data_IF_314284453682
#
_entry.id   IF_314284453682
#
_cell.length_a   1.000
_cell.length_b   1.000
_cell.length_c   1.000
_cell.angle_alpha   90.00
_cell.angle_beta   90.00
_cell.angle_gamma   90.00
#
_symmetry.space_group_name_H-M   'P 1'
#
loop_
_entity.id
_entity.type
_entity.pdbx_description
1 polymer ?
#
# COMPACT_ATOMS: atom_id res chain seq x y z
N UNK A 1 8.56 0.18 -8.07
CA UNK A 1 7.82 -0.47 -6.98
C UNK A 1 8.80 -2.45 -7.75
N UNK A 2 9.18 -2.96 -6.96
CA UNK A 2 9.80 -4.01 -7.15
C UNK A 2 9.10 -4.88 -7.49
N UNK A 3 8.46 -4.98 -8.55
CA UNK A 3 7.67 -6.07 -8.67
C UNK A 3 8.39 -7.94 -7.96
N UNK A 4 7.30 -8.05 -7.16
CA UNK A 4 7.50 -9.56 -6.54
C UNK A 4 7.74 -10.84 -7.83
N UNK A 5 8.87 -11.48 -7.32
CA UNK A 5 8.94 -12.56 -8.65
C UNK A 5 8.07 -13.53 -8.42
N UNK A 6 7.27 -13.33 -10.12
CA UNK A 6 6.49 -14.41 -10.17
C UNK A 6 7.07 -15.99 -10.13
N UNK A 7 7.08 -16.77 -9.59
CA UNK A 7 6.81 -18.14 -9.74
C UNK A 7 6.69 -18.86 -10.59
N UNK A 8 7.77 -19.43 -11.29
CA UNK A 8 7.07 -19.95 -12.32
C UNK A 8 7.35 -21.98 -12.02
N UNK A 9 5.90 -22.20 -12.04
CA UNK A 9 5.94 -23.73 -12.20
C UNK A 9 6.28 -24.49 -13.18
N UNK A 10 6.94 -25.33 -12.96
CA UNK A 10 7.04 -26.61 -14.01
C UNK A 10 5.22 -27.47 -14.51
N UNK A 11 6.09 -28.09 -15.56
CA UNK A 11 4.76 -29.11 -16.05
C UNK A 11 4.37 -29.98 -15.33
N UNK A 12 4.80 -30.66 -14.47
CA UNK A 12 5.31 -31.71 -13.11
C UNK A 12 4.74 -31.19 -12.10
N UNK A 13 4.97 -30.13 -11.29
CA UNK A 13 4.51 -29.50 -10.07
C UNK A 13 3.00 -28.72 -10.13
N UNK A 14 2.53 -28.90 -11.64
CA UNK A 14 1.17 -28.67 -11.89
C UNK A 14 0.15 -29.68 -12.07
N UNK A 15 0.73 -31.03 -12.63
CA UNK A 15 0.17 -32.22 -12.83
C UNK A 15 0.22 -32.93 -11.75
N UNK A 16 0.66 -32.70 -10.22
CA UNK A 16 0.66 -33.30 -9.38
C UNK A 16 -0.70 -32.86 -8.74
N UNK A 17 -1.59 -33.92 -8.37
CA UNK A 17 -3.01 -33.45 -7.54
C UNK A 17 -2.57 -32.54 -5.92
N UNK A 18 -2.07 -32.91 -5.59
CA UNK A 18 -1.87 -32.02 -3.97
C UNK A 18 -1.20 -30.68 -3.98
N UNK A 19 -0.22 -30.65 -5.28
CA UNK A 19 0.17 -29.02 -5.52
C UNK A 19 -0.58 -28.33 -6.47
N UNK A 20 -1.82 -28.86 -7.22
CA UNK A 20 -2.76 -28.03 -8.56
C UNK A 20 -3.28 -27.07 -7.73
N UNK A 21 -4.06 -27.15 -6.69
CA UNK A 21 -4.77 -26.39 -5.83
C UNK A 21 -4.44 -25.30 -5.25
N UNK A 22 -3.01 -25.70 -4.31
CA UNK A 22 -2.21 -24.33 -4.20
C UNK A 22 -1.72 -23.28 -5.77
N UNK A 23 -1.29 -24.27 -6.20
CA UNK A 23 -0.49 -23.59 -8.18
C UNK A 23 -1.80 -22.84 -8.17
N UNK A 24 -2.91 -22.88 -8.74
CA UNK A 24 -4.11 -22.73 -8.61
C UNK A 24 -4.68 -20.99 -8.51
N UNK A 25 -3.93 -21.04 -6.92
CA UNK A 25 -4.31 -20.15 -5.87
C UNK A 25 -3.33 -18.78 -6.24
N UNK A 26 -1.93 -19.39 -6.32
CA UNK A 26 -0.98 -18.65 -6.66
C UNK A 26 -0.46 -17.97 -7.77
N UNK A 27 -1.23 -18.97 -8.93
CA UNK A 27 -1.83 -18.16 -10.45
C UNK A 27 -2.18 -17.10 -10.61
N UNK A 28 -3.75 -17.65 -9.66
CA UNK A 28 -5.01 -16.67 -9.82
C UNK A 28 -4.47 -15.38 -8.64
N UNK A 29 -3.95 -14.96 -7.42
CA UNK A 29 -3.10 -13.96 -6.75
C UNK A 29 -2.43 -13.39 -7.83
N UNK A 30 -1.35 -13.87 -8.51
CA UNK A 30 -0.52 -13.28 -9.83
C UNK A 30 -1.12 -12.47 -10.54
N UNK A 31 -1.95 -13.23 -11.42
CA UNK A 31 -3.28 -11.94 -12.53
C UNK A 31 -4.02 -10.87 -11.23
N UNK A 32 -4.58 -10.79 -10.21
CA UNK A 32 -4.63 -10.10 -9.24
C UNK A 32 -4.28 -9.09 -8.90
N UNK A 33 -2.69 -9.49 -9.28
CA UNK A 33 -1.61 -8.79 -8.64
C UNK A 33 -1.11 -7.57 -10.18
N UNK A 34 -1.15 -8.18 -11.13
CA UNK A 34 -1.33 -7.81 -12.46
C UNK A 34 -2.76 -6.63 -12.83
N UNK A 35 -3.40 -7.07 -12.46
CA UNK A 35 -4.72 -6.38 -12.49
C UNK A 35 -4.69 -4.66 -11.73
N UNK A 36 -4.57 -5.19 -10.29
CA UNK A 36 -4.31 -4.50 -9.37
C UNK A 36 -2.99 -3.26 -9.83
N UNK A 37 -1.68 -3.55 -10.23
CA UNK A 37 -0.78 -2.86 -10.93
C UNK A 37 -1.06 -1.96 -11.69
N UNK A 38 -2.30 -2.66 -12.66
CA UNK A 38 -2.62 -1.85 -14.14
C UNK A 38 -3.50 -0.66 -13.76
N UNK A 39 -3.87 -1.24 -12.99
CA UNK A 39 -5.35 0.25 -12.34
C UNK A 39 -4.39 1.26 -11.93
N UNK A 40 -2.91 0.85 -11.58
CA UNK A 40 -2.40 2.05 -10.70
C UNK A 40 -2.76 3.60 -11.42
N UNK A 41 -2.68 5.15 -11.27
CA UNK A 41 -2.88 5.68 -12.13
C UNK A 41 -1.55 6.01 -12.75
N UNK A 42 -1.67 6.65 -13.89
CA UNK A 42 -0.17 6.50 -14.64
C UNK A 42 0.13 8.14 -15.20
N UNK A 43 0.89 8.29 -14.91
CA UNK A 43 1.37 9.88 -15.37
C UNK A 43 1.50 10.12 -16.55
N UNK A 44 0.70 10.88 -17.62
CA UNK A 44 1.21 10.95 -19.37
C UNK A 44 2.59 12.08 -18.61
N UNK A 45 3.36 11.59 -19.10
CA UNK A 45 5.13 12.57 -19.88
C UNK A 45 5.27 12.10 -20.64
N UNK A 46 5.39 13.37 -21.48
CA UNK A 46 5.88 13.49 -23.23
C UNK A 46 7.57 13.53 -22.90
N UNK A 47 8.31 12.25 -23.49
CA UNK A 47 9.32 12.09 -23.57
C UNK A 47 9.91 12.07 -24.77
N UNK A 48 11.14 13.32 -24.91
CA UNK A 48 11.70 13.30 -26.01
C UNK A 48 12.71 12.17 -25.95
N UNK A 49 12.22 10.91 -27.35
CA UNK A 49 13.48 10.29 -27.62
C UNK A 49 14.28 10.75 -29.30
N UNK A 50 15.61 10.40 -29.06
CA UNK A 50 16.44 11.25 -30.08
C UNK A 50 16.78 9.93 -30.62
N UNK A 51 16.77 10.10 -31.87
CA UNK A 51 16.55 8.69 -32.72
C UNK A 51 17.99 8.52 -33.05
N UNK A 52 19.07 7.57 -32.75
CA UNK A 52 20.60 7.36 -32.46
C UNK A 52 21.32 7.65 -34.11
N UNK A 53 20.17 6.94 -34.90
CA UNK A 53 20.82 7.06 -36.55
C UNK A 53 20.45 7.97 -37.10
N UNK A 54 19.46 8.96 -36.81
CA UNK A 54 19.13 10.53 -37.38
C UNK A 54 19.29 11.55 -37.02
N UNK A 55 19.28 11.61 -36.03
CA UNK A 55 19.24 12.69 -34.49
C UNK A 55 17.81 13.67 -35.19
N UNK A 56 17.17 12.95 -35.23
CA UNK A 56 15.56 13.51 -35.56
C UNK A 56 14.87 13.29 -33.72
N UNK A 57 14.65 14.71 -32.99
CA UNK A 57 13.60 14.48 -31.86
C UNK A 57 12.78 13.87 -32.17
N UNK A 58 11.93 12.67 -31.94
CA UNK A 58 10.75 12.60 -31.98
C UNK A 58 10.05 12.23 -30.64
N UNK A 59 9.19 12.79 -30.32
CA UNK A 59 8.34 12.97 -29.27
C UNK A 59 7.24 12.28 -29.11
N UNK A 60 7.55 10.79 -27.97
CA UNK A 60 6.80 9.86 -27.47
C UNK A 60 5.95 10.19 -26.34
N UNK A 61 4.84 9.68 -26.25
CA UNK A 61 4.17 10.11 -25.22
C UNK A 61 4.55 8.52 -24.13
N UNK A 62 5.41 8.89 -23.52
CA UNK A 62 5.24 7.41 -22.11
C UNK A 62 4.12 7.87 -20.85
N UNK A 63 3.58 6.49 -20.55
CA UNK A 63 2.75 6.10 -18.90
C UNK A 63 3.38 5.94 -18.19
N UNK A 64 4.47 6.99 -17.56
CA UNK A 64 4.99 6.58 -16.15
C UNK A 64 4.33 6.30 -15.45
N UNK A 65 4.80 5.28 -14.59
CA UNK A 65 3.79 4.95 -12.76
C UNK A 65 3.88 6.17 -11.89
N UNK A 66 2.87 6.39 -11.47
CA UNK A 66 2.89 7.78 -10.38
C UNK A 66 3.49 7.06 -9.53
N UNK A 67 4.77 7.74 -8.70
CA UNK A 67 5.13 7.72 -7.31
C UNK A 67 3.77 8.22 -6.44
N UNK A 68 3.89 7.17 -5.76
CA UNK A 68 2.70 7.14 -4.36
C UNK A 68 3.42 8.23 -3.52
N UNK A 69 2.02 9.04 -3.17
CA UNK A 69 2.58 10.55 -3.03
C UNK A 69 2.72 10.29 -0.92
N UNK A 70 4.19 11.26 -0.73
CA UNK A 70 4.57 11.43 0.32
C UNK A 70 3.80 11.01 1.46
N UNK A 71 3.93 9.86 2.44
CA UNK A 71 2.76 9.97 3.85
C UNK A 71 2.84 10.52 4.96
N UNK A 72 2.24 11.03 5.70
CA UNK A 72 1.81 12.01 6.52
C UNK A 72 3.51 11.98 7.46
N UNK A 73 4.03 11.40 7.42
CA UNK A 73 5.01 11.60 8.54
C UNK A 73 6.24 12.44 7.53
N UNK A 74 6.65 12.49 6.61
CA UNK A 74 6.92 13.20 5.16
C UNK A 74 6.29 14.66 5.42
N UNK A 75 4.59 14.98 5.60
CA UNK A 75 4.46 15.66 5.52
C UNK A 75 4.32 16.73 7.06
N UNK A 76 3.97 16.31 8.03
CA UNK A 76 4.07 17.02 9.46
C UNK A 76 5.75 17.63 9.39
N UNK A 77 6.77 17.37 8.59
CA UNK A 77 8.08 18.19 8.98
C UNK A 77 7.20 19.03 8.21
N UNK A 78 6.91 19.19 6.54
CA UNK A 78 6.52 21.05 5.95
C UNK A 78 5.27 21.55 6.54
N UNK A 79 4.12 21.03 7.08
CA UNK A 79 3.28 21.19 7.81
C UNK A 79 3.20 22.04 9.07
N UNK A 80 4.26 21.48 9.80
CA UNK A 80 4.53 21.90 11.06
C UNK A 80 4.88 23.78 11.48
N UNK A 81 5.41 24.33 10.39
CA UNK A 81 4.87 26.06 11.32
C UNK A 81 3.67 26.75 10.86
N UNK A 82 3.07 25.82 9.58
CA UNK A 82 1.21 26.39 9.45
C UNK A 82 0.80 25.70 10.71
N UNK A 83 0.67 24.74 11.56
CA UNK A 83 -0.13 24.16 12.48
C UNK A 83 0.91 24.88 13.55
N UNK A 84 1.53 25.33 13.79
CA UNK A 84 2.26 25.96 15.01
C UNK A 84 1.77 27.98 15.66
N UNK A 85 1.37 28.51 14.09
CA UNK A 85 0.96 29.91 14.19
C UNK A 85 -0.71 30.19 14.04
N UNK A 86 -1.05 28.63 13.93
CA UNK A 86 -2.71 28.71 14.04
C UNK A 86 -2.58 28.51 15.52
N UNK A 87 -1.96 27.60 16.26
CA UNK A 87 -1.71 26.84 17.53
C UNK A 87 -2.05 28.28 18.40
N UNK A 88 -0.38 29.49 18.16
CA UNK A 88 -0.49 30.17 18.78
C UNK A 88 -1.80 31.78 18.86
N UNK A 89 -2.31 31.88 17.59
CA UNK A 89 -3.26 32.74 17.86
C UNK A 89 -4.87 32.07 18.66
N UNK A 90 -4.63 31.14 18.30
CA UNK A 90 -5.62 30.26 19.55
C UNK A 90 -5.35 30.59 21.08
N UNK A 91 -4.04 30.55 20.97
CA UNK A 91 -4.08 30.73 22.42
C UNK A 91 -4.09 31.63 23.00
N UNK A 92 -3.51 33.09 22.50
CA UNK A 92 -4.08 34.92 23.06
C UNK A 92 -4.93 34.88 22.70
N UNK A 93 -6.38 34.46 21.90
CA UNK A 93 -7.30 34.78 22.03
C UNK A 93 -8.06 33.95 22.87
N UNK A 94 -7.98 32.81 23.56
CA UNK A 94 -8.38 31.91 24.42
C UNK A 94 -8.23 33.08 26.22
N UNK A 95 -7.07 33.69 26.27
CA UNK A 95 -7.08 34.12 27.25
C UNK A 95 -8.00 35.49 27.44
N UNK A 96 -8.31 35.71 26.59
CA UNK A 96 -9.01 37.24 26.30
C UNK A 96 -10.79 36.90 26.56
N UNK A 97 -11.30 35.84 26.32
CA UNK A 97 -12.75 34.78 25.88
C UNK A 97 -13.77 34.72 26.86
N UNK A 98 -12.91 34.53 28.08
CA UNK A 98 -14.18 34.14 29.57
C UNK A 98 -15.10 34.43 29.59
N UNK A 99 -15.31 35.76 29.12
CA UNK A 99 -16.55 36.76 29.43
C UNK A 99 -17.34 37.31 28.09
N UNK A 100 -17.50 36.79 26.73
CA UNK A 100 -18.31 36.99 25.99
C UNK A 100 -18.78 36.00 25.29
N UNK A 101 -20.12 35.55 25.59
CA UNK A 101 -21.09 34.38 25.09
C UNK A 101 -21.22 34.49 23.39
N UNK A 102 -21.12 35.33 22.88
CA UNK A 102 -21.23 35.74 21.50
C UNK A 102 -19.96 35.49 20.57
N UNK A 103 -19.02 34.66 21.19
CA UNK A 103 -17.65 34.69 20.38
C UNK A 103 -17.10 33.11 20.63
N UNK A 104 -18.00 32.29 21.70
CA UNK A 104 -17.98 31.15 21.76
C UNK A 104 -18.99 30.68 20.23
N UNK A 105 -19.88 31.03 20.55
CA UNK A 105 -20.55 31.02 18.71
C UNK A 105 -20.12 30.90 17.29
N UNK A 106 -19.22 32.18 17.40
CA UNK A 106 -18.18 31.90 16.52
C UNK A 106 -17.36 31.04 16.55
N UNK A 107 -16.48 30.62 17.26
CA UNK A 107 -15.27 29.46 17.72
C UNK A 107 -15.96 28.12 17.35
N UNK A 108 -17.00 27.69 17.60
CA UNK A 108 -17.71 26.32 17.48
C UNK A 108 -17.78 26.50 15.59
N UNK A 109 -18.51 27.62 15.01
CA UNK A 109 -18.57 27.63 13.82
C UNK A 109 -17.28 27.60 12.81
N UNK A 110 -15.86 27.95 13.33
CA UNK A 110 -14.87 27.49 13.08
C UNK A 110 -13.81 26.34 13.07
N UNK A 111 -14.50 25.93 14.27
CA UNK A 111 -13.89 24.22 15.25
C UNK A 111 -15.10 23.76 13.87
N UNK A 112 -15.89 23.96 12.76
CA UNK A 112 -16.70 22.73 12.39
C UNK A 112 -16.62 23.11 10.94
N UNK A 113 -16.16 24.27 10.52
CA UNK A 113 -15.19 24.55 9.18
C UNK A 113 -13.92 24.02 9.04
N UNK A 114 -13.14 23.65 10.37
CA UNK A 114 -11.86 23.15 9.97
C UNK A 114 -12.20 21.86 10.16
N UNK A 115 -13.22 21.64 10.42
CA UNK A 115 -13.11 19.68 11.09
C UNK A 115 -13.72 19.52 9.66
N UNK A 116 -14.73 20.09 8.62
CA UNK A 116 -15.27 19.96 7.34
C UNK A 116 -14.05 19.68 6.24
N UNK A 117 -13.36 20.76 6.27
CA UNK A 117 -12.24 20.78 5.34
C UNK A 117 -11.23 19.49 5.78
N UNK A 118 -11.11 19.68 6.46
CA UNK A 118 -10.22 18.40 6.83
C UNK A 118 -10.45 17.14 6.85
N UNK A 119 -11.78 16.91 7.03
CA UNK A 119 -12.52 15.62 6.61
C UNK A 119 -12.67 15.43 5.27
N UNK A 120 -13.10 16.52 4.10
CA UNK A 120 -13.01 16.65 2.68
C UNK A 120 -11.39 15.93 2.07
N UNK A 121 -10.13 16.38 2.77
CA UNK A 121 -9.01 16.64 2.53
C UNK A 121 -8.75 15.54 2.61
N UNK A 122 -9.19 14.44 3.78
CA UNK A 122 -9.12 13.37 4.31
C UNK A 122 -9.69 12.25 3.01
N UNK A 123 -10.85 12.31 2.85
CA UNK A 123 -11.60 12.04 1.87
C UNK A 123 -10.98 11.22 0.73
N UNK A 124 -10.86 13.06 0.05
CA UNK A 124 -10.00 13.04 -1.36
C UNK A 124 -8.12 12.25 -1.34
N UNK A 125 -8.01 12.22 -0.33
CA UNK A 125 -6.04 11.70 -0.26
C UNK A 125 -6.80 10.35 -0.18
N UNK A 126 -7.72 9.89 0.87
CA UNK A 126 -8.37 8.44 0.77
C UNK A 126 -8.30 7.78 -0.37
N UNK A 127 -9.11 8.21 -1.36
CA UNK A 127 -9.80 7.87 -2.43
C UNK A 127 -8.22 7.90 -4.09
N UNK A 128 -7.63 8.47 -3.62
CA UNK A 128 -6.56 8.85 -4.23
C UNK A 128 -5.27 7.53 -3.81
N UNK A 129 -5.51 7.23 -2.69
CA UNK A 129 -4.40 6.16 -2.06
C UNK A 129 -5.02 4.75 -1.89
N UNK A 130 -6.32 4.55 -2.44
CA UNK A 130 -6.82 3.40 -2.28
C UNK A 130 -6.58 2.69 -3.72
N UNK A 131 -6.08 2.46 -4.84
CA UNK A 131 -5.40 2.14 -6.17
C UNK A 131 -4.18 1.61 -5.37
N UNK A 132 -3.32 2.16 -4.71
CA UNK A 132 -2.21 2.31 -4.26
C UNK A 132 -2.31 0.80 -3.39
N UNK A 133 -3.03 1.10 -2.60
CA UNK A 133 -3.23 0.06 -1.32
C UNK A 133 -3.46 -1.25 -1.71
N UNK A 134 -4.73 -0.74 -2.62
CA UNK A 134 -5.37 -2.55 -3.08
C UNK A 134 -3.71 -3.23 -4.10
N UNK A 135 -2.99 -2.77 -4.54
CA UNK A 135 -1.83 -3.42 -5.19
C UNK A 135 -0.96 -3.66 -4.27
N UNK A 136 -0.52 -3.17 -3.14
CA UNK A 136 0.33 -3.45 -1.58
C UNK A 136 -0.49 -4.70 -1.41
N UNK A 137 -1.71 -4.68 -1.13
CA UNK A 137 -2.75 -6.05 -0.70
C UNK A 137 -2.64 -7.14 -1.95
N UNK A 138 -2.80 -7.08 -2.91
CA UNK A 138 -2.39 -7.98 -3.74
C UNK A 138 -1.26 -8.54 -4.04
N UNK A 139 -0.18 -7.57 -4.25
CA UNK A 139 1.17 -8.54 -3.77
C UNK A 139 1.79 -8.87 -2.72
N UNK A 140 0.92 -8.46 -1.47
CA UNK A 140 0.96 -9.38 -0.45
C UNK A 140 0.70 -10.96 -0.39
N UNK A 141 -1.19 -10.89 -0.99
CA UNK A 141 -1.67 -12.03 -1.67
C UNK A 141 -0.96 -13.24 -2.09
N UNK A 142 -0.16 -12.16 -3.62
CA UNK A 142 0.92 -13.58 -4.10
C UNK A 142 2.09 -13.84 -3.47
N UNK A 143 2.52 -12.92 -2.52
CA UNK A 143 3.85 -13.35 -2.02
C UNK A 143 3.16 -14.80 -0.54
N UNK A 144 2.25 -14.26 0.27
CA UNK A 144 1.43 -15.59 0.83
C UNK A 144 1.31 -16.89 0.25
N UNK A 145 0.68 -16.64 -1.16
CA UNK A 145 0.19 -17.96 -1.99
C UNK A 145 1.26 -18.43 -2.00
N UNK A 146 2.61 -17.57 -2.91
CA UNK A 146 3.81 -18.30 -3.34
C UNK A 146 4.77 -19.05 -2.02
N UNK A 147 4.69 -18.47 -1.58
CA UNK A 147 5.22 -19.44 0.32
C UNK A 147 4.34 -20.47 0.79
N UNK A 148 3.06 -20.35 0.50
CA UNK A 148 2.33 -21.71 0.89
C UNK A 148 2.57 -22.63 -0.48
N UNK A 149 2.92 -22.38 -1.21
CA UNK A 149 3.07 -23.28 -2.74
C UNK A 149 4.55 -24.27 -1.93
N UNK A 150 5.74 -23.11 -2.26
CA UNK A 150 6.97 -23.80 -1.66
C UNK A 150 6.93 -24.11 -0.38
N UNK A 151 6.19 -24.13 0.84
CA UNK A 151 6.03 -24.75 1.89
C UNK A 151 5.60 -26.14 1.41
N UNK A 152 4.52 -26.24 0.67
CA UNK A 152 3.89 -27.38 0.62
C UNK A 152 4.69 -28.25 -0.39
N UNK A 153 5.33 -28.13 -1.38
CA UNK A 153 6.24 -28.67 -1.77
C UNK A 153 7.31 -29.40 -1.17
N UNK A 154 8.08 -27.88 0.14
CA UNK A 154 8.96 -28.72 0.96
C UNK A 154 8.86 -29.36 1.93
N UNK A 155 7.21 -29.50 2.13
CA UNK A 155 6.54 -30.86 2.71
C UNK A 155 7.04 -32.16 2.36
N UNK A 156 6.23 -32.53 0.86
CA UNK A 156 6.80 -33.36 0.42
C UNK A 156 7.78 -33.92 -0.22
N UNK A 157 8.92 -33.05 -0.23
CA UNK A 157 10.55 -33.39 -0.77
C UNK A 157 10.89 -33.64 0.87
N UNK A 158 10.04 -33.04 1.76
CA UNK A 158 11.39 -33.40 3.24
C UNK A 158 9.84 -33.90 4.04
N UNK A 159 9.46 -35.02 4.24
CA UNK A 159 8.08 -35.68 4.86
C UNK A 159 8.30 -35.41 6.90
N UNK A 160 10.04 -35.33 7.14
CA UNK A 160 10.77 -35.53 8.18
C UNK A 160 9.59 -33.92 8.70
N UNK A 161 9.76 -32.73 8.00
CA UNK A 161 9.23 -31.62 8.70
C UNK A 161 7.52 -31.70 8.94
N UNK A 162 6.91 -32.55 8.30
CA UNK A 162 5.70 -32.73 8.59
C UNK A 162 5.21 -33.45 10.28
N UNK A 163 5.74 -32.48 10.90
CA UNK A 163 5.15 -33.24 12.30
C UNK A 163 3.49 -32.55 12.96
N UNK A 164 3.32 -33.73 13.46
CA UNK A 164 1.53 -32.98 13.88
C UNK A 164 2.32 -31.82 15.37
N UNK A 165 1.34 -31.07 14.69
CA UNK A 165 1.57 -29.48 15.44
C UNK A 165 1.50 -29.92 17.23
N UNK A 166 0.35 -30.78 17.13
CA UNK A 166 -0.10 -30.64 18.81
C UNK A 166 1.40 -31.30 19.67
N UNK A 167 1.89 -32.77 18.82
CA UNK A 167 3.40 -33.02 19.82
C UNK A 167 4.32 -31.88 19.69
N UNK A 168 4.67 -31.26 18.90
CA UNK A 168 5.08 -29.87 18.74
C UNK A 168 5.10 -29.56 20.10
N UNK A 169 3.77 -28.88 20.00
CA UNK A 169 3.25 -27.91 21.51
C UNK A 169 3.79 -28.62 22.81
N UNK A 170 3.48 -30.01 22.83
CA UNK A 170 3.82 -30.97 23.94
C UNK A 170 5.47 -31.09 23.97
N UNK A 171 6.25 -31.33 23.25
CA UNK A 171 7.24 -31.03 23.23
C UNK A 171 8.09 -29.77 23.66
N UNK A 172 7.41 -28.68 23.58
CA UNK A 172 7.73 -27.77 23.08
C UNK A 172 7.60 -26.98 25.31
N UNK A 173 6.44 -27.39 25.53
CA UNK A 173 5.69 -27.80 26.73
C UNK A 173 7.35 -28.43 27.62
N UNK A 174 7.53 -29.75 27.28
CA UNK A 174 8.06 -30.65 28.27
C UNK A 174 10.03 -30.61 28.44
N UNK A 175 10.18 -29.43 26.83
CA UNK A 175 11.57 -28.83 27.58
C UNK A 175 11.37 -27.85 28.29
N UNK A 176 10.56 -26.92 28.86
CA UNK A 176 10.37 -25.86 29.73
C UNK A 176 10.02 -26.33 31.08
#
# INVERSE_FOLDING_TARGET
MNKEPRLRFTDEERSDPALEKPIRKAEKAAARADKAQANIPKKKVRQTVIDPDTGKKTSKLTFEDKKKPPSKLSQGVKEAPVHLVAGKLHKEIRETEQDNVGVESAHKSEEAVETGAYLVREGYRSHKLKPYRKAAQAERQLEKANVNVLYQKSLQENPQFASNPLSRWQQKQAIK
#
